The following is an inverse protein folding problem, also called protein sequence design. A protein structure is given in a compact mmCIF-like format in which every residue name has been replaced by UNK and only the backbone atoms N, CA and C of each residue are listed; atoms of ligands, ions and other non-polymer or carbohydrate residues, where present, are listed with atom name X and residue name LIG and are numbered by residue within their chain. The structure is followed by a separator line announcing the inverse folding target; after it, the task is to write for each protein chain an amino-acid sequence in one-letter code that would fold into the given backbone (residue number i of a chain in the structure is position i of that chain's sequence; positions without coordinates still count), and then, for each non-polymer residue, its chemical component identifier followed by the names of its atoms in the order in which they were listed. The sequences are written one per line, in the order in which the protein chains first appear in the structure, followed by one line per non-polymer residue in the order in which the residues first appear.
data_IF_720075537853
#
_entry.id   IF_720075537853
#
_cell.length_a   1.000
_cell.length_b   1.000
_cell.length_c   1.000
_cell.angle_alpha   90.00
_cell.angle_beta   90.00
_cell.angle_gamma   90.00
#
_symmetry.space_group_name_H-M   'P 1'
#
loop_
_entity.id
_entity.type
_entity.pdbx_description
1 polymer ?
#
# COMPACT_ATOMS: atom_id res chain seq x y z
N UNK A 1 3.85 15.93 -15.45
CA UNK A 1 2.56 16.65 -15.46
C UNK A 1 2.14 16.47 -14.19
N UNK A 2 1.32 17.23 -13.53
CA UNK A 2 0.84 17.32 -11.80
C UNK A 2 -0.26 16.56 -11.40
N UNK A 3 -0.55 16.04 -10.28
CA UNK A 3 -1.40 14.98 -9.55
C UNK A 3 -2.50 16.09 -10.02
N UNK A 4 -3.63 15.19 -10.44
CA UNK A 4 -5.10 15.92 -10.72
C UNK A 4 -5.92 14.86 -10.21
N UNK A 5 -7.01 15.15 -9.40
CA UNK A 5 -8.20 15.01 -8.90
C UNK A 5 -9.08 14.76 -10.05
N UNK A 6 -9.59 13.71 -9.96
CA UNK A 6 -10.72 13.88 -11.22
C UNK A 6 -11.82 13.43 -10.48
N UNK A 7 -12.94 14.38 -11.05
CA UNK A 7 -14.28 14.05 -10.17
C UNK A 7 -15.02 12.93 -11.22
N UNK A 8 -15.13 11.99 -10.31
CA UNK A 8 -16.26 10.55 -11.49
C UNK A 8 -17.81 10.49 -10.40
N UNK A 9 -18.12 9.65 -11.20
CA UNK A 9 -19.46 9.33 -10.97
C UNK A 9 -20.04 8.78 -9.37
N UNK A 10 -18.78 8.06 -9.36
CA UNK A 10 -18.60 7.10 -7.91
C UNK A 10 -18.52 8.37 -6.78
N UNK A 11 -18.42 9.87 -6.56
CA UNK A 11 -18.26 10.52 -5.45
C UNK A 11 -19.78 11.34 -5.76
N UNK A 12 -20.78 10.88 -6.84
CA UNK A 12 -22.04 11.46 -6.06
C UNK A 12 -22.66 10.81 -5.04
N UNK A 13 -23.05 11.31 -4.34
CA UNK A 13 -23.95 10.58 -3.06
C UNK A 13 -25.46 10.58 -3.37
N UNK A 14 -25.52 11.60 -4.57
CA UNK A 14 -27.27 11.64 -5.44
C UNK A 14 -27.97 13.04 -4.41
N UNK A 15 -27.07 13.98 -3.02
CA UNK A 15 -28.23 14.90 -2.51
C UNK A 15 -26.95 16.10 -3.40
N UNK A 16 -27.66 16.51 -4.47
CA UNK A 16 -27.27 17.83 -5.10
C UNK A 16 -26.84 18.92 -4.62
N UNK A 17 -27.16 19.41 -3.36
CA UNK A 17 -26.10 20.53 -2.32
C UNK A 17 -25.08 20.32 -1.77
N UNK A 18 -24.57 18.85 -1.33
CA UNK A 18 -23.51 18.25 -1.11
C UNK A 18 -22.74 17.87 -2.06
N UNK A 19 -22.84 17.08 -3.12
CA UNK A 19 -22.51 16.53 -4.36
C UNK A 19 -21.67 18.20 -4.78
N UNK A 20 -22.29 19.32 -5.17
CA UNK A 20 -22.40 20.48 -5.80
C UNK A 20 -20.97 20.93 -4.48
N UNK A 21 -21.26 20.93 -3.24
CA UNK A 21 -19.92 21.39 -2.45
C UNK A 21 -18.40 20.61 -2.53
N UNK A 22 -18.84 19.47 -2.60
CA UNK A 22 -17.15 17.94 -3.23
C UNK A 22 -16.52 18.33 -4.09
N UNK A 23 -17.83 18.63 -5.38
CA UNK A 23 -16.87 19.32 -6.80
C UNK A 23 -16.38 20.28 -6.48
N UNK A 24 -16.76 21.32 -5.60
CA UNK A 24 -15.76 22.68 -4.90
C UNK A 24 -14.38 22.43 -4.61
N UNK A 25 -14.65 21.37 -3.76
CA UNK A 25 -13.49 21.44 -2.57
C UNK A 25 -12.38 20.31 -3.52
N UNK A 26 -12.66 19.56 -4.36
CA UNK A 26 -12.52 19.06 -5.59
C UNK A 26 -11.51 20.07 -6.45
N UNK A 27 -12.25 20.94 -6.69
CA UNK A 27 -11.84 22.14 -7.79
C UNK A 27 -10.84 22.87 -6.98
N UNK A 28 -10.56 23.21 -5.29
CA UNK A 28 -10.05 24.00 -4.55
C UNK A 28 -8.58 23.32 -4.76
N UNK A 29 -8.84 21.66 -3.90
CA UNK A 29 -7.31 20.89 -3.91
C UNK A 29 -6.74 21.06 -5.02
N UNK A 30 -7.41 20.48 -6.06
CA UNK A 30 -6.52 20.91 -7.71
C UNK A 30 -5.91 22.52 -7.96
N UNK A 31 -6.29 23.10 -7.50
CA UNK A 31 -5.59 24.54 -7.67
C UNK A 31 -4.49 24.37 -7.23
N UNK A 32 -4.92 24.11 -5.38
CA UNK A 32 -3.26 23.99 -4.53
C UNK A 32 -2.30 22.79 -5.00
N UNK A 33 -3.02 21.60 -5.09
CA UNK A 33 -1.78 20.61 -6.07
C UNK A 33 -1.41 21.73 -7.17
N UNK A 34 -1.92 22.38 -8.14
CA UNK A 34 -1.34 23.13 -9.55
C UNK A 34 -0.32 24.74 -8.98
N UNK A 35 -0.49 24.79 -8.06
CA UNK A 35 0.10 25.92 -7.57
C UNK A 35 1.87 25.46 -6.52
N UNK A 36 1.53 24.34 -5.69
CA UNK A 36 2.23 23.54 -4.96
C UNK A 36 3.86 23.12 -5.74
N UNK A 37 3.25 22.88 -7.17
CA UNK A 37 4.15 23.03 -8.50
C UNK A 37 5.49 24.06 -9.14
N UNK A 38 4.98 25.28 -8.43
CA UNK A 38 5.35 26.37 -9.04
C UNK A 38 6.37 26.83 -8.58
N UNK A 39 7.86 26.83 -8.50
CA UNK A 39 8.43 27.64 -7.26
C UNK A 39 8.92 28.85 -6.86
N UNK A 40 8.15 29.98 -7.81
CA UNK A 40 7.90 31.33 -7.09
C UNK A 40 6.98 31.93 -6.65
N UNK A 41 5.96 31.44 -6.44
CA UNK A 41 4.59 31.66 -6.13
C UNK A 41 3.96 30.95 -5.29
N UNK A 42 4.89 29.80 -4.69
CA UNK A 42 4.27 28.67 -3.71
C UNK A 42 3.91 29.26 -2.60
N UNK A 43 4.60 29.50 -0.98
CA UNK A 43 4.52 30.33 -0.18
C UNK A 43 2.88 31.24 -0.24
N UNK A 44 3.07 32.12 -0.73
CA UNK A 44 1.78 33.47 -0.10
C UNK A 44 0.34 32.39 -1.29
N UNK A 45 0.25 31.62 -2.01
CA UNK A 45 -0.91 31.33 -2.81
C UNK A 45 -0.98 29.95 -1.98
N UNK A 46 -0.30 29.11 -1.68
CA UNK A 46 -1.00 28.20 -0.69
C UNK A 46 -1.04 28.34 0.87
N UNK A 47 -0.74 29.61 1.31
CA UNK A 47 -1.17 29.94 2.62
C UNK A 47 -3.07 30.43 2.32
N UNK A 48 -3.17 31.66 1.09
CA UNK A 48 -4.60 31.65 1.06
C UNK A 48 -5.26 30.31 0.39
N UNK A 49 -4.76 30.09 0.01
CA UNK A 49 -5.28 28.29 -0.55
C UNK A 49 -5.96 27.75 0.25
N UNK A 50 -5.12 27.38 1.26
CA UNK A 50 -5.38 26.77 2.88
C UNK A 50 -6.19 26.95 3.28
N UNK A 51 -6.30 28.68 3.80
CA UNK A 51 -7.09 29.22 4.22
C UNK A 51 -8.64 29.42 3.38
N UNK A 52 -8.76 29.50 2.27
CA UNK A 52 -10.13 29.23 1.63
C UNK A 52 -10.64 27.50 1.67
N UNK A 53 -9.59 26.90 1.66
CA UNK A 53 -10.02 25.57 1.88
C UNK A 53 -10.40 25.16 3.53
N UNK A 54 -9.98 25.33 4.28
CA UNK A 54 -11.08 25.54 5.80
C UNK A 54 -11.76 26.06 5.33
N UNK A 55 -12.02 27.61 4.91
CA UNK A 55 -13.35 28.17 5.34
C UNK A 55 -14.35 27.10 4.33
N UNK A 56 -14.09 27.09 3.72
CA UNK A 56 -15.05 26.23 2.54
C UNK A 56 -15.69 24.34 2.75
N UNK A 57 -14.34 24.08 3.83
CA UNK A 57 -14.67 22.49 4.54
C UNK A 57 -15.69 22.67 5.75
N UNK A 58 -15.08 23.94 6.51
CA UNK A 58 -16.24 24.19 7.75
C UNK A 58 -17.45 24.58 7.30
N UNK A 59 -17.52 25.26 6.17
CA UNK A 59 -19.30 25.45 5.63
C UNK A 59 -20.08 24.43 5.14
N UNK A 60 -19.31 23.22 4.39
CA UNK A 60 -19.64 21.60 4.05
C UNK A 60 -20.24 21.44 4.97
N UNK A 61 -19.35 21.17 6.27
CA UNK A 61 -19.79 19.94 7.24
C UNK A 61 -20.65 20.65 7.98
N UNK A 62 -21.52 22.07 8.04
CA UNK A 62 -21.98 22.64 8.76
C UNK A 62 -23.23 22.42 7.78
N UNK A 63 -23.28 22.30 6.12
CA UNK A 63 -25.19 22.18 5.52
C UNK A 63 -24.50 20.75 5.27
N UNK A 64 -24.04 20.11 5.17
CA UNK A 64 -24.05 18.38 5.60
C UNK A 64 -24.94 17.53 6.76
N UNK A 65 -24.00 18.65 7.89
CA UNK A 65 -24.57 18.01 8.93
C UNK A 65 -26.11 18.52 9.49
N UNK A 66 -26.49 19.59 8.81
CA UNK A 66 -27.57 19.97 8.61
C UNK A 66 -28.92 18.84 8.00
N UNK A 67 -28.46 18.67 6.79
CA UNK A 67 -28.82 17.30 5.80
C UNK A 67 -29.49 16.25 6.80
N UNK A 68 -28.15 15.82 7.11
CA UNK A 68 -28.32 14.52 8.51
C UNK A 68 -29.04 14.52 9.15
N UNK A 69 -29.37 16.03 9.85
CA UNK A 69 -30.35 16.34 10.87
C UNK A 69 -31.62 16.58 10.52
N UNK A 70 -32.08 17.04 9.17
CA UNK A 70 -33.33 16.80 9.02
C UNK A 70 -33.55 15.20 8.12
N UNK A 71 -32.96 14.61 7.95
CA UNK A 71 -33.42 13.40 7.27
C UNK A 71 -33.38 12.30 8.79
N UNK A 72 -33.23 12.74 9.87
CA UNK A 72 -32.75 11.67 11.30
C UNK A 72 -31.66 10.64 11.15
N UNK A 73 -30.60 11.27 10.53
CA UNK A 73 -29.60 9.99 9.84
C UNK A 73 -29.06 9.33 11.32
N UNK A 74 -29.14 8.68 11.62
CA UNK A 74 -28.52 7.45 12.69
C UNK A 74 -27.11 7.74 13.28
N UNK A 75 -26.54 7.97 11.99
CA UNK A 75 -24.58 8.09 12.21
C UNK A 75 -24.79 9.43 12.29
N UNK A 76 -25.74 9.92 12.72
CA UNK A 76 -24.80 11.96 12.96
C UNK A 76 -24.22 11.79 13.30
N UNK A 77 -24.68 11.49 14.70
CA UNK A 77 -23.20 12.00 16.06
C UNK A 77 -21.95 11.44 15.94
N UNK A 78 -21.71 10.10 15.04
CA UNK A 78 -20.03 10.11 14.51
C UNK A 78 -19.76 10.66 13.60
N UNK A 79 -20.37 10.72 12.81
CA UNK A 79 -20.32 11.75 11.14
C UNK A 79 -19.71 13.07 12.10
N UNK A 80 -20.38 13.98 12.31
CA UNK A 80 -20.65 15.05 13.51
C UNK A 80 -18.85 15.28 14.07
N UNK A 81 -18.58 14.01 14.89
CA UNK A 81 -17.19 13.38 15.44
C UNK A 81 -16.29 13.76 14.34
N UNK A 82 -16.09 12.46 13.37
CA UNK A 82 -15.17 12.94 12.25
C UNK A 82 -15.21 14.14 11.45
N UNK A 83 -15.56 14.65 11.63
CA UNK A 83 -15.82 16.18 11.07
C UNK A 83 -15.32 17.09 12.29
N UNK A 84 -15.30 17.14 13.39
CA UNK A 84 -14.76 17.82 14.51
C UNK A 84 -13.04 17.24 14.82
N UNK A 85 -12.84 15.78 14.69
CA UNK A 85 -11.80 15.52 14.67
C UNK A 85 -10.67 16.17 13.53
N UNK A 86 -11.19 16.08 11.98
CA UNK A 86 -10.68 17.17 11.09
C UNK A 86 -10.03 18.23 11.16
N UNK A 87 -10.88 18.77 11.61
CA UNK A 87 -11.36 20.10 11.80
C UNK A 87 -10.50 20.81 12.71
N UNK A 88 -10.62 20.27 14.24
CA UNK A 88 -10.15 20.53 15.42
C UNK A 88 -8.38 19.87 16.02
N UNK A 89 -8.14 18.77 15.39
CA UNK A 89 -7.06 18.35 15.15
C UNK A 89 -6.22 18.43 14.47
N UNK A 90 -6.60 17.26 13.20
CA UNK A 90 -6.02 17.46 11.79
C UNK A 90 -5.70 18.72 11.40
N UNK A 91 -6.06 19.33 11.32
CA UNK A 91 -5.80 20.96 10.43
C UNK A 91 -4.87 21.49 11.13
N UNK A 92 -5.38 21.70 12.14
CA UNK A 92 -4.44 22.54 13.15
C UNK A 92 -2.76 22.17 13.79
N UNK A 93 -2.89 20.72 13.49
CA UNK A 93 -1.89 20.42 13.65
C UNK A 93 -0.71 20.32 12.39
N UNK A 94 -1.56 20.14 10.82
CA UNK A 94 -1.04 20.38 9.79
C UNK A 94 -0.33 21.91 9.11
N UNK A 95 -1.09 23.09 9.70
CA UNK A 95 -0.84 24.17 9.76
C UNK A 95 0.71 24.26 10.66
N UNK A 96 0.51 23.96 11.96
CA UNK A 96 1.59 24.53 12.22
C UNK A 96 2.56 24.13 12.35
N UNK A 97 2.35 22.75 11.29
CA UNK A 97 3.84 22.24 10.40
C UNK A 97 4.31 22.95 9.28
N UNK A 98 3.32 23.42 8.51
CA UNK A 98 3.25 24.37 7.77
C UNK A 98 4.10 25.88 8.13
N UNK A 99 3.66 26.25 9.29
CA UNK A 99 4.20 27.51 10.04
C UNK A 99 6.17 27.40 10.24
N UNK A 100 5.86 26.42 10.89
CA UNK A 100 7.43 25.92 11.62
C UNK A 100 8.41 25.47 10.34
N UNK A 101 7.81 25.35 9.52
CA UNK A 101 9.17 24.47 8.05
C UNK A 101 9.03 25.35 7.10
N UNK A 102 8.64 27.20 7.65
CA UNK A 102 8.17 28.29 6.76
C UNK A 102 7.31 27.62 5.05
N UNK A 103 6.32 26.51 5.07
CA UNK A 103 5.61 26.29 3.95
C UNK A 103 6.79 25.73 2.72
N UNK A 104 7.29 25.07 3.63
CA UNK A 104 8.43 23.62 2.84
C UNK A 104 7.54 23.16 1.92
N UNK A 105 8.41 22.77 0.48
CA UNK A 105 7.64 21.68 -0.12
C UNK A 105 6.96 20.75 0.27
N UNK A 106 7.53 19.86 1.16
CA UNK A 106 7.69 18.77 2.10
C UNK A 106 5.99 19.02 2.68
N UNK A 107 6.81 19.73 3.59
CA UNK A 107 5.02 20.41 4.49
C UNK A 107 3.94 20.79 3.35
N UNK A 108 3.84 21.31 2.33
CA UNK A 108 2.92 21.30 1.95
C UNK A 108 2.57 19.93 0.88
N UNK A 109 3.32 19.14 0.75
CA UNK A 109 3.02 17.80 -0.01
C UNK A 109 2.45 16.92 1.21
N UNK A 110 2.74 17.37 2.37
CA UNK A 110 2.32 16.41 3.67
C UNK A 110 0.90 16.83 3.55
N UNK A 111 0.66 18.08 3.70
CA UNK A 111 -0.62 18.80 3.88
C UNK A 111 -1.75 18.47 2.62
N UNK A 112 -1.58 18.72 1.51
CA UNK A 112 -2.13 18.57 0.46
C UNK A 112 -2.67 16.43 0.39
N UNK A 113 -1.39 16.08 0.50
CA UNK A 113 -1.79 14.70 0.88
C UNK A 113 -2.79 13.96 2.08
N UNK A 114 -2.87 14.70 3.11
CA UNK A 114 -3.70 14.50 4.11
C UNK A 114 -5.31 14.81 3.73
N UNK A 115 -4.81 16.32 3.24
CA UNK A 115 -6.52 17.01 2.88
C UNK A 115 -7.08 16.13 1.61
N UNK A 116 -6.74 15.02 0.57
CA UNK A 116 -6.81 14.38 -0.52
C UNK A 116 -6.97 13.27 0.09
N UNK A 117 -6.52 12.56 1.06
CA UNK A 117 -6.65 11.33 1.22
C UNK A 117 -8.05 11.18 2.09
N UNK A 118 -8.57 12.39 2.82
CA UNK A 118 -9.21 12.45 3.86
C UNK A 118 -10.68 12.92 2.94
N UNK A 119 -10.42 13.83 2.19
CA UNK A 119 -11.28 14.03 1.02
C UNK A 119 -12.09 13.09 0.52
N UNK A 120 -11.23 11.95 -0.22
CA UNK A 120 -11.99 11.07 -0.91
C UNK A 120 -12.42 9.84 -0.13
N UNK A 121 -11.77 9.61 1.11
CA UNK A 121 -11.93 8.71 1.51
C UNK A 121 -13.48 8.93 2.35
N UNK A 122 -13.79 10.33 2.59
CA UNK A 122 -14.53 10.74 3.32
C UNK A 122 -16.05 10.46 2.88
N UNK A 123 -15.83 11.21 1.49
CA UNK A 123 -16.68 11.41 0.60
C UNK A 123 -16.99 9.79 -0.09
N UNK A 124 -16.42 8.93 -0.19
CA UNK A 124 -16.76 7.75 -0.72
C UNK A 124 -17.34 6.56 0.36
N UNK A 125 -17.22 7.19 1.51
CA UNK A 125 -17.59 5.99 2.93
C UNK A 125 -18.33 6.81 3.59
N UNK A 126 -18.13 7.77 3.75
CA UNK A 126 -19.12 8.46 5.17
C UNK A 126 -20.52 8.91 4.69
N UNK A 127 -20.22 10.19 3.49
CA UNK A 127 -21.22 10.51 2.76
C UNK A 127 -22.26 9.65 1.86
N UNK A 128 -21.35 8.71 1.78
CA UNK A 128 -22.32 7.53 0.78
C UNK A 128 -23.23 6.82 1.83
N UNK A 129 -22.54 6.98 3.41
CA UNK A 129 -23.61 5.87 4.16
C UNK A 129 -25.11 6.82 4.51
N UNK A 130 -25.08 8.00 4.16
CA UNK A 130 -25.83 9.38 4.58
C UNK A 130 -26.96 8.60 3.77
N UNK A 131 -27.20 8.55 2.92
CA UNK A 131 -28.16 7.83 1.54
C UNK A 131 -28.02 6.32 1.22
N UNK A 132 -27.26 5.39 2.01
CA UNK A 132 -27.61 3.97 1.87
C UNK A 132 -28.48 4.16 3.22
N UNK A 133 -29.64 2.98 3.11
CA UNK A 133 -30.02 2.75 4.36
C UNK A 133 -29.47 1.78 5.13
N UNK A 134 -28.89 1.79 6.86
CA UNK A 134 -27.99 2.11 7.29
C UNK A 134 -28.46 0.41 7.01
N UNK A 135 -26.59 -0.45 6.94
CA UNK A 135 -26.42 -1.49 7.48
C UNK A 135 -26.65 -1.82 9.41
N UNK A 136 -27.30 -2.47 9.40
CA UNK A 136 -27.74 -3.16 10.52
C UNK A 136 -26.22 -3.63 11.73
N UNK A 137 -26.70 -3.12 12.55
CA UNK A 137 -25.11 -3.41 13.83
C UNK A 137 -25.06 -4.93 13.54
N UNK A 138 -23.63 -5.83 13.41
CA UNK A 138 -23.67 -7.04 14.17
C UNK A 138 -23.86 -7.03 15.41
N UNK A 139 -24.88 -7.44 15.72
CA UNK A 139 -25.27 -7.66 17.37
C UNK A 139 -25.08 -9.48 17.25
N UNK A 140 -24.30 -9.88 18.45
CA UNK A 140 -24.39 -11.31 18.62
C UNK A 140 -24.33 -11.97 17.17
N UNK A 141 -23.24 -11.87 16.90
CA UNK A 141 -23.22 -12.86 15.94
C UNK A 141 -21.68 -13.58 16.59
N UNK A 142 -21.92 -14.78 15.68
CA UNK A 142 -20.86 -16.04 16.36
C UNK A 142 -19.58 -15.76 15.62
N UNK A 143 -17.88 -16.04 16.39
CA UNK A 143 -16.76 -15.32 15.75
C UNK A 143 -16.87 -16.05 14.20
N UNK A 144 -17.19 -16.87 13.44
CA UNK A 144 -17.29 -17.16 12.12
C UNK A 144 -18.74 -16.49 11.48
N UNK A 145 -19.35 -16.00 11.96
CA UNK A 145 -19.99 -14.84 11.25
C UNK A 145 -19.71 -13.87 11.38
N UNK A 146 -19.41 -13.39 12.12
CA UNK A 146 -18.32 -12.20 11.91
C UNK A 146 -17.45 -11.83 11.19
N UNK A 147 -16.62 -12.81 10.85
CA UNK A 147 -15.62 -13.04 10.29
C UNK A 147 -15.98 -13.29 8.71
N UNK A 148 -17.15 -13.38 8.35
CA UNK A 148 -18.09 -13.37 6.83
C UNK A 148 -18.27 -12.55 6.92
N UNK A 149 -19.18 -11.78 7.61
CA UNK A 149 -19.02 -9.96 7.58
C UNK A 149 -18.56 -9.09 7.84
N UNK A 150 -17.17 -9.00 8.04
CA UNK A 150 -15.90 -8.26 7.59
C UNK A 150 -15.50 -8.85 6.54
N UNK A 151 -14.93 -9.99 6.04
CA UNK A 151 -14.93 -10.29 4.54
C UNK A 151 -15.77 -9.56 3.36
N UNK A 152 -16.86 -9.81 4.05
CA UNK A 152 -18.08 -8.89 2.64
C UNK A 152 -17.89 -7.50 2.50
N UNK A 153 -17.65 -6.89 4.48
CA UNK A 153 -17.33 -5.50 4.34
C UNK A 153 -15.83 -5.09 3.47
N UNK A 154 -15.18 -5.46 3.57
CA UNK A 154 -13.78 -5.89 2.77
C UNK A 154 -13.94 -5.69 1.30
N UNK A 155 -14.88 -7.01 1.01
CA UNK A 155 -14.67 -7.00 -0.39
C UNK A 155 -15.60 -5.63 -1.22
N UNK A 156 -17.00 -5.11 -0.53
CA UNK A 156 -17.78 -3.98 -0.54
C UNK A 156 -16.54 -2.66 -0.45
N UNK A 157 -16.43 -2.59 0.60
CA UNK A 157 -15.02 -1.40 0.40
C UNK A 157 -13.97 -1.60 -0.46
N UNK A 158 -13.49 -2.39 -0.81
CA UNK A 158 -12.59 -2.73 -2.09
C UNK A 158 -12.90 -2.51 -3.39
N UNK A 159 -14.43 -2.76 -3.34
CA UNK A 159 -15.08 -2.48 -4.83
C UNK A 159 -15.63 -0.99 -5.06
N UNK A 160 -16.01 -0.06 -3.81
CA UNK A 160 -16.60 0.78 -4.04
C UNK A 160 -15.13 2.38 -4.05
N UNK A 161 -14.01 1.45 -2.53
CA UNK A 161 -13.23 2.65 -2.72
C UNK A 161 -11.87 2.32 -3.88
N UNK A 162 -11.55 1.86 -4.60
CA UNK A 162 -10.34 0.73 -5.82
C UNK A 162 -10.91 0.30 -6.82
N UNK A 163 -12.53 0.61 -6.92
CA UNK A 163 -12.98 -0.65 -8.11
C UNK A 163 -11.97 -1.83 -8.37
N UNK A 164 -12.09 -2.55 -7.31
CA UNK A 164 -10.86 -4.06 -7.10
C UNK A 164 -12.29 -4.80 -6.72
N UNK A 165 -11.95 -6.04 -7.16
CA UNK A 165 -12.67 -7.24 -6.71
C UNK A 165 -11.38 -7.97 -5.94
N UNK A 166 -11.36 -8.10 -4.27
CA UNK A 166 -10.83 -8.93 -3.83
C UNK A 166 -11.25 -10.00 -3.77
N UNK A 167 -10.64 -10.99 -3.79
CA UNK A 167 -10.43 -12.49 -3.26
C UNK A 167 -9.75 -12.84 -2.14
N UNK A 168 -10.68 -13.34 -1.07
CA UNK A 168 -10.51 -14.19 0.08
C UNK A 168 -8.75 -15.31 -0.70
N UNK A 169 -8.07 -15.32 0.23
CA UNK A 169 -7.00 -16.45 -0.03
C UNK A 169 -6.41 -17.17 1.13
N UNK A 170 -6.74 -16.70 2.33
CA UNK A 170 -6.81 -17.41 3.59
C UNK A 170 -7.91 -16.48 4.59
N UNK A 171 -8.32 -17.46 5.65
CA UNK A 171 -8.90 -16.87 6.61
C UNK A 171 -8.39 -17.51 8.03
N UNK A 172 -6.71 -17.62 7.48
CA UNK A 172 -5.68 -17.65 8.53
C UNK A 172 -4.62 -17.22 7.86
N UNK A 173 -3.97 -16.26 7.95
CA UNK A 173 -2.58 -15.36 7.22
C UNK A 173 -2.29 -15.73 8.75
N UNK A 174 -0.81 -16.04 8.53
CA UNK A 174 0.23 -16.32 9.85
C UNK A 174 1.39 -15.82 9.36
N UNK A 175 0.97 -13.96 9.08
CA UNK A 175 2.13 -13.16 8.97
C UNK A 175 3.34 -13.39 8.18
N UNK A 176 3.07 -14.32 7.18
CA UNK A 176 4.32 -14.39 5.85
C UNK A 176 4.50 -13.06 5.49
N UNK A 177 5.24 -12.86 5.09
CA UNK A 177 6.02 -11.35 3.82
C UNK A 177 5.31 -11.83 2.95
N UNK A 178 4.58 -10.90 1.88
CA UNK A 178 4.14 -11.11 0.66
C UNK A 178 4.89 -9.44 0.41
N UNK A 179 5.25 -9.58 -1.22
CA UNK A 179 5.91 -8.51 -1.79
C UNK A 179 6.69 -7.21 -0.71
N UNK A 180 6.58 -6.00 -1.26
CA UNK A 180 7.31 -5.03 -0.29
C UNK A 180 5.66 -4.64 0.35
N UNK A 181 5.76 -4.89 1.72
CA UNK A 181 4.51 -4.80 2.64
C UNK A 181 5.26 -3.57 3.33
N UNK A 182 3.47 -2.82 3.20
CA UNK A 182 3.43 -2.00 3.86
C UNK A 182 2.34 -2.03 5.44
N UNK A 183 3.09 -2.11 6.56
CA UNK A 183 2.40 -2.77 7.51
C UNK A 183 2.12 -1.37 8.67
N UNK A 184 0.12 -1.25 8.80
CA UNK A 184 -0.01 0.22 9.33
C UNK A 184 -0.74 -0.74 10.82
N UNK A 185 0.05 -0.51 11.66
CA UNK A 185 -1.38 -0.83 12.95
C UNK A 185 -1.67 0.48 13.67
N UNK A 186 -3.01 0.04 13.87
CA UNK A 186 -4.28 0.98 14.88
C UNK A 186 -4.40 0.69 16.13
N UNK A 187 -4.24 0.99 17.03
CA UNK A 187 -4.96 0.85 17.74
C UNK A 187 -6.32 1.80 18.59
N UNK A 188 -7.17 1.29 19.71
CA UNK A 188 -8.26 1.82 19.76
C UNK A 188 -8.54 1.57 21.46
N UNK A 189 -9.09 2.24 22.46
CA UNK A 189 -9.19 2.53 23.59
C UNK A 189 -10.41 3.35 23.95
N UNK A 190 -10.81 2.52 24.91
CA UNK A 190 -12.10 3.05 25.69
C UNK A 190 -11.22 3.70 26.92
N UNK A 191 -12.33 4.57 27.45
CA UNK A 191 -11.63 5.66 28.97
C UNK A 191 -11.14 4.37 29.99
N UNK A 192 -12.06 2.85 30.34
CA UNK A 192 -12.15 2.33 31.08
C UNK A 192 -10.36 1.08 30.90
N UNK A 193 -9.75 1.53 29.81
CA UNK A 193 -8.71 1.25 29.58
C UNK A 193 -9.09 -0.33 28.45
N UNK A 194 -9.99 -0.91 28.15
CA UNK A 194 -9.93 -1.94 26.94
C UNK A 194 -9.19 -1.01 25.66
N UNK A 195 -8.90 -1.93 25.39
CA UNK A 195 -8.21 -2.05 23.89
C UNK A 195 -8.71 -2.90 22.85
N UNK A 196 -8.46 -2.42 21.29
CA UNK A 196 -8.72 -2.99 20.48
C UNK A 196 -7.07 -2.72 19.29
N UNK A 197 -6.95 -3.44 18.78
CA UNK A 197 -5.59 -3.47 17.49
C UNK A 197 -6.22 -4.22 16.48
N UNK A 198 -5.71 -3.08 15.31
CA UNK A 198 -5.86 -4.01 13.71
C UNK A 198 -4.73 -3.51 13.32
N UNK A 199 -4.28 -4.74 12.55
CA UNK A 199 -2.97 -4.51 11.49
C UNK A 199 -3.44 -5.06 9.96
N UNK A 200 -3.09 -3.73 9.59
CA UNK A 200 -3.59 -3.72 8.01
C UNK A 200 -1.74 -3.56 7.49
N UNK A 201 -1.63 -4.96 6.22
CA UNK A 201 -0.77 -5.07 5.71
C UNK A 201 -0.90 -4.90 3.96
N UNK A 202 -0.53 -3.98 3.08
CA UNK A 202 -0.63 -3.66 2.22
C UNK A 202 0.72 -3.81 1.53
N UNK A 203 0.52 -4.66 0.17
CA UNK A 203 1.31 -4.47 -0.72
C UNK A 203 2.13 -3.12 -1.44
N UNK A 204 2.64 -2.67 -1.35
CA UNK A 204 3.27 -1.23 -1.96
C UNK A 204 2.29 -0.96 -3.03
N UNK A 205 2.89 -2.09 -4.25
CA UNK A 205 2.23 -2.07 -5.86
C UNK A 205 0.65 -2.03 -5.66
N UNK A 206 0.09 -1.95 -4.41
CA UNK A 206 -1.51 -2.17 -4.27
C UNK A 206 -1.74 -0.74 -4.27
N UNK A 207 -1.25 -0.21 -3.30
CA UNK A 207 -1.33 0.73 -2.89
C UNK A 207 -1.09 2.34 -3.83
N UNK A 208 -0.02 1.91 -4.56
CA UNK A 208 0.30 2.95 -5.57
C UNK A 208 -0.54 2.54 -6.88
N UNK A 209 -1.25 1.12 -6.99
CA UNK A 209 -2.11 1.30 -8.49
C UNK A 209 -3.98 2.10 -7.67
N UNK A 210 -3.89 1.68 -6.66
CA UNK A 210 -5.10 1.86 -6.23
C UNK A 210 -5.61 3.40 -5.35
N UNK A 211 -4.97 3.49 -4.30
CA UNK A 211 -4.82 4.95 -4.17
C UNK A 211 -4.23 6.15 -5.10
N UNK A 212 -2.80 5.47 -5.95
CA UNK A 212 -2.64 6.98 -6.56
C UNK A 212 -3.28 6.69 -7.23
N UNK A 213 -4.09 5.80 -7.98
CA UNK A 213 -5.37 6.36 -9.20
C UNK A 213 -6.61 7.01 -8.95
N UNK A 214 -6.88 7.01 -7.28
CA UNK A 214 -7.50 7.38 -6.65
C UNK A 214 -7.46 8.89 -6.79
N UNK A 215 -6.40 9.56 -6.19
CA UNK A 215 -5.62 9.92 -5.65
C UNK A 215 -5.15 11.26 -6.89
N UNK A 216 -4.96 10.76 -8.41
CA UNK A 216 -4.19 11.24 -9.57
C UNK A 216 -3.16 10.84 -9.89
N UNK A 217 -1.93 10.64 -8.82
CA UNK A 217 -0.75 10.44 -8.97
C UNK A 217 -0.28 9.35 -9.80
N UNK A 218 0.42 9.48 -11.01
CA UNK A 218 1.01 8.87 -11.56
C UNK A 218 2.91 8.34 -10.98
N UNK A 219 3.02 8.51 -10.19
CA UNK A 219 3.89 7.73 -9.44
C UNK A 219 4.00 6.47 -9.18
N UNK A 220 5.28 6.03 -9.69
CA UNK A 220 5.23 4.28 -9.63
C UNK A 220 5.96 3.83 -8.13
N UNK A 221 6.26 4.91 -7.28
CA UNK A 221 6.84 4.75 -5.92
C UNK A 221 6.05 5.25 -5.11
N UNK A 222 6.78 4.90 -3.72
CA UNK A 222 5.30 5.43 -2.53
C UNK A 222 5.99 6.79 -2.21
N UNK A 223 5.37 8.12 -2.46
CA UNK A 223 6.19 9.67 -1.96
C UNK A 223 5.42 9.90 -0.77
N UNK A 224 5.87 11.07 0.12
CA UNK A 224 5.18 11.19 1.07
C UNK A 224 3.55 11.75 0.95
N UNK A 225 3.47 12.33 0.08
CA UNK A 225 1.81 12.14 -0.43
C UNK A 225 1.27 11.20 -0.89
N UNK A 226 1.20 10.00 -0.98
CA UNK A 226 0.60 8.85 -1.41
C UNK A 226 0.75 7.40 -0.35
N UNK A 227 1.75 8.26 0.66
CA UNK A 227 1.73 7.40 2.04
C UNK A 227 0.28 8.05 2.82
N UNK A 228 0.75 9.44 2.68
CA UNK A 228 -0.38 10.77 4.04
C UNK A 228 -1.66 9.93 3.67
N UNK A 229 -1.98 9.74 2.25
CA UNK A 229 -3.64 9.94 1.28
C UNK A 229 -3.81 8.40 1.64
N UNK A 230 -2.84 7.23 1.84
CA UNK A 230 -2.51 5.77 1.84
C UNK A 230 -3.44 5.62 3.91
N UNK A 231 -2.54 6.52 4.41
CA UNK A 231 -2.66 6.16 6.05
C UNK A 231 -4.06 6.74 6.09
N UNK A 232 -4.86 7.38 5.74
CA UNK A 232 -6.19 8.12 6.45
C UNK A 232 -7.39 7.18 5.31
N UNK A 233 -7.15 6.73 3.84
CA UNK A 233 -8.07 5.66 3.29
C UNK A 233 -8.00 4.61 4.22
N UNK A 234 -6.64 4.01 5.02
CA UNK A 234 -6.49 2.69 5.69
C UNK A 234 -7.04 3.02 6.78
N UNK A 235 -7.44 4.40 7.64
CA UNK A 235 -7.89 4.43 8.81
C UNK A 235 -9.44 4.20 8.63
N UNK A 236 -9.99 5.07 7.56
CA UNK A 236 -11.33 4.79 6.99
C UNK A 236 -11.95 3.91 6.94
N UNK A 237 -11.20 3.00 6.34
CA UNK A 237 -11.36 1.50 6.05
C UNK A 237 -11.69 0.64 7.84
N UNK A 238 -10.98 0.78 8.41
CA UNK A 238 -10.75 0.47 9.67
C UNK A 238 -12.60 0.79 10.74
N UNK A 239 -12.14 2.18 10.16
CA UNK A 239 -13.30 2.73 10.80
C UNK A 239 -14.49 2.27 10.52
N UNK A 240 -14.84 2.36 9.14
CA UNK A 240 -16.23 1.65 8.52
C UNK A 240 -16.66 0.08 8.68
N UNK A 241 -15.37 -0.96 9.10
CA UNK A 241 -15.37 -1.98 9.90
C UNK A 241 -16.07 -2.29 11.03
N UNK A 242 -15.47 -1.12 11.55
CA UNK A 242 -15.88 -0.94 13.52
C UNK A 242 -17.08 -0.44 13.22
N UNK A 243 -17.47 0.20 12.69
CA UNK A 243 -18.88 0.73 12.71
C UNK A 243 -20.54 -0.56 13.02
N UNK A 244 -19.95 -1.04 12.26
CA UNK A 244 -20.87 -2.83 12.47
C UNK A 244 -20.63 -3.00 14.02
N UNK A 245 -19.70 -3.01 14.73
CA UNK A 245 -19.93 -3.30 16.03
C UNK A 245 -20.62 -2.88 17.19
N UNK A 246 -21.31 -3.00 18.09
CA UNK A 246 -22.54 -2.46 18.70
C UNK A 246 -21.68 -1.59 19.65
N UNK A 247 -20.31 -1.98 20.37
CA UNK A 247 -19.53 -1.21 21.06
C UNK A 247 -18.43 -0.26 20.36
N UNK A 248 -18.81 0.14 18.75
CA UNK A 248 -17.37 0.95 18.23
C UNK A 248 -17.36 2.46 18.91
N UNK A 249 -18.90 3.06 19.13
CA UNK A 249 -18.51 4.08 19.72
C UNK A 249 -17.88 4.27 21.01
N UNK A 250 -17.83 3.63 22.17
CA UNK A 250 -16.77 3.87 22.94
C UNK A 250 -15.25 3.87 23.07
N UNK A 251 -15.07 2.89 21.80
CA UNK A 251 -13.46 3.29 21.84
C UNK A 251 -12.98 4.18 20.24
N UNK A 252 -11.89 5.18 21.04
CA UNK A 252 -11.16 5.98 20.54
C UNK A 252 -9.37 5.57 20.03
N UNK A 253 -9.26 6.14 19.04
CA UNK A 253 -8.06 6.02 18.43
C UNK A 253 -6.90 6.53 19.36
N UNK A 254 -6.22 5.80 19.77
CA UNK A 254 -4.82 5.78 20.54
C UNK A 254 -4.05 5.96 19.97
N UNK A 255 -3.78 5.26 18.94
CA UNK A 255 -2.66 5.17 18.21
C UNK A 255 -2.70 4.72 16.68
N UNK A 256 -1.72 5.18 15.57
CA UNK A 256 -1.33 4.72 14.30
C UNK A 256 -0.05 4.80 14.19
N UNK A 257 0.62 3.48 13.72
CA UNK A 257 1.63 3.30 13.88
C UNK A 257 2.36 2.78 12.27
N UNK A 258 3.02 2.88 11.82
CA UNK A 258 3.89 1.75 10.95
C UNK A 258 5.30 1.16 11.14
N UNK A 259 5.07 0.14 10.71
CA UNK A 259 5.76 -1.00 11.29
C UNK A 259 6.80 -1.74 10.48
N UNK A 260 7.99 -2.07 10.94
CA UNK A 260 8.82 -2.34 10.39
C UNK A 260 8.85 -3.90 9.93
N UNK A 261 8.68 -5.06 9.30
CA UNK A 261 8.43 -6.41 8.86
C UNK A 261 8.89 -7.18 10.10
N UNK A 262 10.05 -6.66 10.67
CA UNK A 262 10.39 -7.57 12.14
C UNK A 262 9.45 -6.88 13.33
N UNK A 263 9.06 -5.60 13.31
CA UNK A 263 8.23 -5.26 14.51
C UNK A 263 6.86 -6.29 14.17
N UNK A 264 6.36 -6.26 12.78
CA UNK A 264 5.21 -6.73 12.66
C UNK A 264 5.52 -8.36 13.33
N UNK A 265 6.20 -9.11 12.76
CA UNK A 265 6.49 -10.10 13.20
C UNK A 265 6.36 -10.61 14.15
N UNK A 266 7.23 -9.82 15.59
CA UNK A 266 7.55 -9.95 16.58
C UNK A 266 6.27 -9.70 17.64
N UNK A 267 4.98 -8.77 17.09
CA UNK A 267 3.93 -8.74 17.40
C UNK A 267 2.91 -9.62 17.14
N UNK A 268 3.12 -10.05 15.95
CA UNK A 268 2.43 -11.55 15.72
C UNK A 268 2.66 -12.62 16.33
N UNK A 269 3.99 -13.12 16.14
CA UNK A 269 4.31 -14.42 17.28
C UNK A 269 3.97 -14.10 18.70
N UNK A 270 4.00 -12.57 18.96
CA UNK A 270 3.62 -12.82 20.58
C UNK A 270 1.97 -12.78 20.69
N UNK A 271 1.45 -12.36 19.86
CA UNK A 271 0.03 -12.25 20.13
C UNK A 271 -0.71 -12.85 18.57
N UNK A 272 -1.47 -14.03 18.99
CA UNK A 272 -2.72 -14.17 17.81
C UNK A 272 -4.00 -13.47 17.62
N UNK A 273 -4.02 -13.09 16.33
CA UNK A 273 -4.83 -12.22 16.08
C UNK A 273 -6.35 -13.16 16.41
N UNK A 274 -7.26 -12.19 16.57
CA UNK A 274 -8.25 -13.15 16.81
C UNK A 274 -9.09 -13.49 15.57
N UNK A 275 -8.82 -13.12 14.61
CA UNK A 275 -8.64 -13.60 12.87
C UNK A 275 -7.77 -12.88 12.22
N UNK A 276 -7.41 -13.43 11.17
CA UNK A 276 -6.48 -12.94 9.74
C UNK A 276 -6.65 -13.29 8.72
N UNK A 277 -7.04 -12.27 7.55
CA UNK A 277 -7.45 -12.60 6.38
C UNK A 277 -6.52 -11.81 5.65
N UNK A 278 -6.09 -12.51 4.37
CA UNK A 278 -5.61 -12.44 2.96
C UNK A 278 -6.37 -12.54 2.47
N UNK A 279 -5.87 -11.30 0.96
CA UNK A 279 -6.89 -11.16 0.50
C UNK A 279 -6.06 -10.70 -1.13
N UNK A 280 -6.56 -11.32 -2.30
CA UNK A 280 -5.65 -11.07 -3.71
C UNK A 280 -6.52 -9.93 -4.05
N UNK A 281 -6.16 -9.28 -4.77
CA UNK A 281 -6.94 -7.69 -5.74
C UNK A 281 -6.28 -8.15 -6.64
N UNK A 282 -5.86 -8.86 -7.31
CA UNK A 282 -5.39 -8.80 -9.13
C UNK A 282 -4.13 -7.55 -9.03
N UNK A 283 -4.51 -6.35 -8.36
CA UNK A 283 -3.40 -5.80 -8.17
C UNK A 283 -2.24 -5.66 -7.12
N UNK A 284 -2.72 -6.39 -6.30
CA UNK A 284 -1.40 -7.04 -5.17
C UNK A 284 -2.52 -7.38 -4.04
N UNK A 285 -1.60 -7.68 -3.12
CA UNK A 285 -2.34 -8.33 -1.82
C UNK A 285 -2.38 -7.74 -0.71
N UNK A 286 -3.51 -7.93 0.11
CA UNK A 286 -3.34 -7.17 1.25
C UNK A 286 -3.99 -8.33 2.70
N UNK A 287 -3.55 -8.00 3.85
CA UNK A 287 -3.97 -8.58 4.34
C UNK A 287 -4.91 -7.67 5.66
N UNK A 288 -5.70 -8.22 6.28
CA UNK A 288 -6.45 -7.46 7.65
C UNK A 288 -6.32 -8.62 8.97
N UNK A 289 -5.81 -8.15 9.95
CA UNK A 289 -5.15 -8.82 11.04
C UNK A 289 -6.22 -7.97 12.51
N UNK A 290 -6.73 -8.54 13.05
CA UNK A 290 -7.72 -8.43 14.34
C UNK A 290 -7.23 -8.91 15.56
N UNK A 291 -6.52 -8.18 16.32
CA UNK A 291 -6.27 -8.39 17.40
C UNK A 291 -6.82 -8.83 18.51
N UNK A 292 -5.98 -9.72 19.32
CA UNK A 292 -7.58 -10.33 20.48
C UNK A 292 -7.27 -9.30 21.53
N UNK A 293 -7.82 -8.19 22.27
CA UNK A 293 -7.88 -7.38 23.12
C UNK A 293 -7.20 -7.66 24.47
N UNK A 294 -7.47 -8.88 25.10
CA UNK A 294 -7.08 -9.47 26.31
C UNK A 294 -5.17 -9.55 26.30
N UNK A 295 -4.29 -9.31 25.10
CA UNK A 295 -3.12 -9.80 24.70
C UNK A 295 -2.52 -8.53 24.69
N UNK A 296 -2.82 -7.47 24.55
CA UNK A 296 -2.17 -5.89 24.47
C UNK A 296 -2.36 -5.05 25.80
N UNK A 297 -1.47 -5.89 26.78
CA UNK A 297 -0.93 -5.26 28.21
C UNK A 297 0.45 -4.68 27.73
N UNK A 298 0.06 -3.21 28.03
CA UNK A 298 1.25 -2.40 27.30
C UNK A 298 1.50 -0.77 27.58
N UNK A 299 1.40 -0.45 28.99
CA UNK A 299 1.59 0.87 29.20
C UNK A 299 2.25 1.64 28.38
N UNK A 300 1.67 2.72 27.38
CA UNK A 300 1.87 3.89 27.11
C UNK A 300 0.62 4.48 26.72
N UNK A 301 0.28 5.42 27.45
CA UNK A 301 -1.07 6.10 27.25
C UNK A 301 -0.50 7.50 26.33
N UNK A 302 0.05 6.94 25.20
CA UNK A 302 0.15 8.33 24.70
C UNK A 302 -0.72 8.87 23.55
N UNK A 303 -1.30 10.02 23.94
CA UNK A 303 -2.67 10.99 22.87
C UNK A 303 -2.05 10.93 21.44
N UNK A 304 -2.50 10.09 20.51
CA UNK A 304 -2.65 10.53 19.00
C UNK A 304 -2.35 11.74 18.63
N UNK A 305 -1.11 12.10 17.85
CA UNK A 305 -0.96 13.12 17.87
C UNK A 305 -0.26 12.90 16.13
N UNK A 306 -1.27 13.97 15.41
CA UNK A 306 -1.23 13.95 14.00
C UNK A 306 0.54 14.26 13.12
N UNK A 307 1.38 15.05 14.35
CA UNK A 307 2.53 15.01 14.06
C UNK A 307 3.60 14.34 14.44
N UNK A 308 3.46 13.37 15.18
CA UNK A 308 4.00 11.92 15.02
C UNK A 308 3.83 11.32 14.09
N UNK A 309 2.51 10.90 13.64
CA UNK A 309 2.39 10.04 11.94
C UNK A 309 3.05 10.94 10.90
N UNK A 310 3.22 11.87 10.67
CA UNK A 310 4.07 12.50 9.74
C UNK A 310 5.92 12.14 9.70
N UNK A 311 5.91 12.06 11.27
CA UNK A 311 7.51 11.79 11.57
C UNK A 311 7.57 10.52 10.73
N UNK A 312 6.56 9.48 11.24
CA UNK A 312 7.24 8.40 10.98
C UNK A 312 6.72 7.71 9.50
N UNK A 313 5.70 8.23 9.00
CA UNK A 313 5.92 8.41 6.93
C UNK A 313 7.24 8.86 6.78
N UNK A 314 7.83 9.87 7.40
CA UNK A 314 9.27 10.26 6.98
C UNK A 314 10.42 9.26 7.06
N UNK A 315 10.42 9.11 8.33
CA UNK A 315 11.11 7.90 8.50
C UNK A 315 11.23 6.63 8.86
N UNK A 316 9.63 6.35 8.00
CA UNK A 316 9.64 5.31 7.36
C UNK A 316 10.46 5.56 5.42
N UNK A 317 9.77 6.20 4.89
CA UNK A 317 10.35 6.43 3.65
C UNK A 317 11.65 6.34 3.75
N UNK A 318 12.64 7.61 4.49
CA UNK A 318 13.86 6.94 4.40
C UNK A 318 14.56 6.24 5.17
N UNK A 319 14.11 5.38 5.85
CA UNK A 319 14.81 4.11 5.75
C UNK A 319 14.38 3.06 4.86
N UNK A 320 13.28 2.64 4.43
CA UNK A 320 13.22 2.07 2.65
C UNK A 320 14.20 2.43 1.75
N UNK A 321 14.72 3.75 1.49
CA UNK A 321 15.23 4.54 0.34
C UNK A 321 16.69 3.89 0.94
N UNK A 322 17.21 4.01 1.79
CA UNK A 322 18.28 3.62 2.43
C UNK A 322 18.55 1.79 2.49
N UNK A 323 17.07 1.27 2.80
CA UNK A 323 17.15 0.02 2.84
C UNK A 323 17.63 -0.38 1.01
N UNK A 324 16.93 0.35 0.01
CA UNK A 324 17.03 0.07 -1.07
C UNK A 324 17.88 0.08 -1.49
N UNK A 325 18.57 1.02 -0.75
CA UNK A 325 20.62 1.54 -1.63
C UNK A 325 21.66 0.37 -0.99
N UNK A 326 21.12 0.04 -0.05
CA UNK A 326 21.71 -1.33 0.86
C UNK A 326 21.36 -2.86 0.28
N UNK A 327 20.12 -2.92 0.17
CA UNK A 327 19.75 -3.66 -0.79
C UNK A 327 20.05 -4.72 -1.72
N UNK A 328 21.16 -5.78 -1.34
CA UNK A 328 21.56 -6.54 -2.12
C UNK A 328 20.82 -6.95 -3.47
N UNK A 329 21.11 -6.97 -4.81
CA UNK A 329 20.20 -7.29 -5.68
C UNK A 329 19.76 -8.50 -6.21
N UNK A 330 18.59 -8.57 -6.57
CA UNK A 330 17.91 -10.26 -6.08
C UNK A 330 18.00 -10.83 -7.52
N UNK A 331 19.22 -12.20 -7.53
CA UNK A 331 18.79 -13.28 -8.16
C UNK A 331 18.14 -14.25 -8.19
N UNK A 332 17.01 -14.92 -9.25
CA UNK A 332 16.25 -16.40 -9.01
C UNK A 332 17.74 -17.03 -9.54
N UNK A 333 17.62 -18.29 -9.52
CA UNK A 333 18.62 -19.50 -10.23
C UNK A 333 17.48 -20.62 -10.07
N UNK A 334 16.81 -20.50 -11.71
CA UNK A 334 16.29 -22.02 -12.00
C UNK A 334 17.06 -23.05 -12.96
N UNK A 335 16.86 -23.96 -11.85
CA UNK A 335 17.86 -25.27 -12.20
C UNK A 335 16.94 -26.22 -12.01
N UNK A 336 16.51 -27.41 -12.43
CA UNK A 336 16.19 -28.82 -11.82
C UNK A 336 17.14 -29.67 -11.26
N UNK A 337 18.15 -29.44 -11.20
CA UNK A 337 19.46 -29.80 -10.30
C UNK A 337 19.76 -28.93 -9.36
N UNK A 338 19.53 -29.96 -8.10
CA UNK A 338 19.41 -29.00 -6.87
C UNK A 338 21.19 -28.93 -6.39
N UNK A 339 21.75 -29.86 -6.88
CA UNK A 339 23.72 -29.47 -6.77
C UNK A 339 24.27 -28.69 -7.91
N UNK A 340 22.84 -27.67 -9.04
CA UNK A 340 23.43 -26.50 -9.58
C UNK A 340 22.52 -25.91 -8.92
N UNK A 341 21.95 -25.87 -8.01
CA UNK A 341 20.82 -24.38 -7.42
C UNK A 341 22.00 -24.15 -6.49
N UNK A 342 22.22 -24.95 -5.30
CA UNK A 342 23.37 -25.26 -4.32
C UNK A 342 24.08 -24.44 -4.43
N UNK A 343 25.08 -24.80 -5.26
CA UNK A 343 26.28 -24.59 -5.85
C UNK A 343 25.99 -22.68 -6.16
N UNK A 344 25.30 -22.02 -7.08
CA UNK A 344 25.16 -20.68 -7.33
C UNK A 344 24.66 -20.40 -6.05
N UNK A 345 23.90 -20.42 -5.00
CA UNK A 345 23.56 -20.06 -4.15
C UNK A 345 24.74 -19.76 -3.18
N UNK A 346 25.52 -20.91 -3.00
CA UNK A 346 26.66 -20.66 -2.26
C UNK A 346 27.97 -19.37 -3.09
N UNK A 347 27.90 -19.97 -4.44
CA UNK A 347 28.52 -18.89 -5.36
C UNK A 347 28.21 -17.30 -5.10
N UNK A 348 27.31 -17.05 -4.94
CA UNK A 348 26.01 -15.45 -5.24
C UNK A 348 25.76 -14.96 -3.86
N UNK A 349 25.38 -15.62 -2.65
CA UNK A 349 24.82 -15.84 -1.89
C UNK A 349 25.37 -14.23 -0.93
N UNK A 350 26.96 -14.31 -0.78
CA UNK A 350 27.71 -12.53 -0.08
C UNK A 350 27.34 -11.53 -0.65
N UNK A 351 26.89 -11.88 -2.25
CA UNK A 351 26.92 -10.35 -2.55
C UNK A 351 25.24 -10.31 -3.30
N UNK A 352 24.19 -10.93 -3.25
CA UNK A 352 23.33 -10.59 -3.84
C UNK A 352 22.57 -11.88 -3.11
N UNK A 353 21.16 -11.21 -3.48
CA UNK A 353 20.21 -12.09 -2.15
C UNK A 353 19.60 -13.27 -3.37
N UNK A 354 19.30 -14.64 -3.32
CA UNK A 354 19.68 -15.87 -4.10
C UNK A 354 18.59 -16.36 -3.29
N UNK A 355 16.80 -16.33 -4.54
CA UNK A 355 16.16 -17.56 -4.53
C UNK A 355 16.32 -18.44 -5.53
N UNK A 356 15.58 -19.53 -5.00
CA UNK A 356 16.16 -21.01 -5.75
C UNK A 356 14.60 -21.51 -6.23
N UNK A 357 14.54 -21.74 -7.80
CA UNK A 357 13.35 -22.01 -8.18
C UNK A 357 14.12 -23.37 -9.15
N UNK A 358 13.26 -24.58 -8.66
CA UNK A 358 13.83 -26.32 -9.00
C UNK A 358 12.70 -26.80 -10.71
N UNK A 359 11.63 -25.64 -11.18
CA UNK A 359 10.88 -25.87 -12.19
C UNK A 359 10.05 -24.53 -12.74
N UNK A 360 9.94 -24.36 -13.90
CA UNK A 360 9.39 -23.23 -14.70
C UNK A 360 8.39 -22.84 -14.18
N UNK A 361 7.17 -23.59 -13.38
CA UNK A 361 6.32 -23.14 -12.46
C UNK A 361 6.50 -22.77 -11.15
N UNK A 362 7.79 -23.22 -10.43
CA UNK A 362 8.06 -22.77 -9.13
C UNK A 362 8.49 -21.25 -9.67
N UNK A 363 9.54 -21.36 -10.71
CA UNK A 363 9.84 -19.68 -11.09
C UNK A 363 8.98 -18.55 -11.69
N UNK A 364 7.96 -19.01 -12.39
CA UNK A 364 6.64 -17.98 -12.23
C UNK A 364 6.35 -17.72 -10.81
N UNK A 365 5.99 -18.75 -10.08
CA UNK A 365 5.56 -18.16 -8.72
C UNK A 365 6.38 -17.19 -8.14
N UNK A 366 7.53 -17.76 -8.12
CA UNK A 366 8.62 -16.83 -7.32
C UNK A 366 8.97 -15.23 -8.28
N UNK A 367 8.88 -15.36 -9.22
CA UNK A 367 9.09 -14.09 -10.07
C UNK A 367 7.77 -13.07 -9.76
N UNK A 368 6.44 -14.13 -9.68
CA UNK A 368 5.24 -12.99 -9.35
C UNK A 368 5.02 -12.46 -8.17
N UNK A 369 6.05 -13.54 -6.70
CA UNK A 369 5.17 -13.42 -5.37
C UNK A 369 6.38 -12.06 -4.93
N UNK A 370 8.10 -12.53 -5.68
CA UNK A 370 9.04 -11.53 -5.56
C UNK A 370 9.53 -11.38 -6.60
N UNK A 371 9.62 -10.62 -7.28
CA UNK A 371 10.28 -9.66 -8.55
C UNK A 371 12.02 -10.08 -8.33
N UNK A 372 12.61 -10.46 -9.08
CA UNK A 372 14.01 -10.37 -8.96
C UNK A 372 14.73 -9.69 -9.88
N UNK A 373 15.61 -9.06 -9.64
CA UNK A 373 16.66 -8.32 -10.32
C UNK A 373 17.19 -9.15 -12.10
N UNK A 374 17.21 -10.08 -11.91
CA UNK A 374 17.74 -11.22 -12.57
C UNK A 374 17.52 -12.72 -12.44
N UNK A 375 17.38 -13.35 -13.65
CA UNK A 375 16.61 -14.45 -13.39
C UNK A 375 17.85 -15.37 -14.11
N UNK A 376 18.42 -16.28 -13.58
CA UNK A 376 19.81 -17.22 -13.94
C UNK A 376 18.66 -19.02 -14.68
N UNK A 377 18.31 -18.70 -15.87
CA UNK A 377 17.02 -19.73 -15.77
C UNK A 377 17.86 -20.73 -16.95
N UNK A 378 17.94 -22.63 -16.50
CA UNK A 378 18.55 -23.55 -17.27
C UNK A 378 17.33 -23.60 -18.45
N UNK A 379 18.35 -24.12 -19.17
CA UNK A 379 17.31 -24.54 -20.28
C UNK A 379 16.91 -25.40 -20.42
N UNK A 380 17.47 -26.56 -20.13
CA UNK A 380 16.62 -27.86 -20.22
C UNK A 380 16.31 -28.45 -18.70
N UNK A 381 14.88 -28.09 -18.41
CA UNK A 381 14.25 -29.08 -17.46
C UNK A 381 12.90 -29.38 -17.79
N UNK A 382 12.35 -30.30 -17.14
CA UNK A 382 11.37 -30.86 -16.93
C UNK A 382 10.18 -30.40 -17.37
N UNK A 383 9.13 -31.11 -18.15
CA UNK A 383 7.61 -30.49 -18.25
C UNK A 383 7.46 -29.22 -18.53
N UNK A 384 8.71 -28.38 -18.73
CA UNK A 384 8.41 -27.16 -18.70
C UNK A 384 9.95 -26.73 -19.19
N UNK A 385 10.31 -26.31 -20.44
CA UNK A 385 11.97 -25.52 -20.26
C UNK A 385 11.77 -24.52 -20.17
N UNK A 386 13.55 -23.94 -20.39
CA UNK A 386 13.81 -22.56 -20.40
C UNK A 386 12.83 -21.87 -21.31
N UNK A 387 12.88 -21.82 -22.83
CA UNK A 387 12.51 -21.14 -23.47
C UNK A 387 10.81 -21.03 -23.32
N UNK A 388 9.59 -22.13 -22.66
CA UNK A 388 8.66 -21.76 -22.27
C UNK A 388 8.38 -20.67 -21.27
N UNK A 389 9.07 -20.91 -19.96
CA UNK A 389 9.70 -19.92 -19.05
C UNK A 389 9.67 -18.46 -19.44
N UNK A 390 10.61 -18.60 -20.28
CA UNK A 390 11.11 -16.94 -20.83
C UNK A 390 10.19 -15.97 -21.68
N UNK A 391 9.46 -17.71 -22.39
CA UNK A 391 7.74 -16.50 -23.01
C UNK A 391 7.07 -16.75 -22.46
N UNK A 392 6.67 -17.13 -21.54
CA UNK A 392 5.58 -16.69 -20.19
C UNK A 392 5.92 -15.29 -19.29
N UNK A 393 7.22 -15.47 -18.93
CA UNK A 393 8.07 -14.03 -18.72
C UNK A 393 7.51 -12.58 -19.31
N UNK A 394 8.00 -13.14 -21.20
CA UNK A 394 7.60 -11.82 -21.79
C UNK A 394 6.30 -11.68 -22.21
N UNK A 395 5.50 -12.44 -22.22
CA UNK A 395 3.70 -12.25 -22.42
C UNK A 395 3.04 -11.56 -21.26
N UNK A 396 3.51 -11.41 -20.15
CA UNK A 396 3.22 -10.80 -18.77
C UNK A 396 3.66 -9.34 -18.86
N UNK A 397 2.96 -8.16 -19.41
CA UNK A 397 3.80 -6.95 -19.12
C UNK A 397 4.14 -6.84 -17.89
N UNK A 398 3.93 -7.25 -16.43
CA UNK A 398 4.67 -6.35 -15.45
C UNK A 398 5.80 -7.24 -15.31
N UNK A 399 6.54 -8.46 -16.15
CA UNK A 399 7.50 -9.35 -16.01
C UNK A 399 8.29 -9.06 -17.03
N UNK A 400 7.72 -8.41 -18.10
CA UNK A 400 8.55 -8.62 -19.76
C UNK A 400 9.90 -7.76 -19.71
N UNK A 401 10.17 -7.05 -19.01
CA UNK A 401 11.43 -6.22 -18.48
C UNK A 401 12.31 -7.09 -17.41
N UNK A 402 12.02 -8.08 -16.86
CA UNK A 402 13.07 -8.80 -15.50
C UNK A 402 13.98 -9.34 -16.76
N UNK A 403 15.24 -9.22 -16.60
CA UNK A 403 16.22 -10.05 -16.99
C UNK A 403 16.56 -11.07 -16.74
N UNK A 404 16.97 -12.18 -18.15
CA UNK A 404 16.95 -13.53 -18.29
C UNK A 404 18.09 -13.68 -18.85
N UNK A 405 19.45 -14.32 -17.87
CA UNK A 405 20.19 -14.93 -18.56
C UNK A 405 20.18 -16.52 -18.68
N UNK A 406 20.35 -17.38 -19.58
CA UNK A 406 20.49 -18.63 -19.47
C UNK A 406 21.51 -19.66 -18.92
N UNK A 407 21.63 -20.37 -18.38
CA UNK A 407 22.44 -20.99 -18.06
C UNK A 407 22.33 -22.28 -18.57
N UNK A 408 23.55 -22.45 -19.60
CA UNK A 408 23.61 -23.70 -20.59
C UNK A 408 24.13 -24.88 -20.60
N UNK A 409 24.30 -26.12 -20.97
CA UNK A 409 25.31 -27.04 -20.87
C UNK A 409 26.26 -27.11 -21.87
N UNK A 410 27.32 -27.59 -22.70
CA UNK A 410 28.41 -27.54 -23.55
C UNK A 410 27.60 -28.28 -24.78
N UNK A 411 27.31 -27.47 -25.97
CA UNK A 411 26.71 -28.65 -27.27
C UNK A 411 25.37 -27.65 -27.43
N UNK A 412 24.65 -26.79 -26.99
CA UNK A 412 23.15 -26.35 -26.91
C UNK A 412 23.14 -25.25 -28.20
N UNK A 413 24.02 -25.54 -29.62
CA UNK A 413 23.47 -24.22 -30.35
C UNK A 413 22.34 -24.41 -31.20
N UNK A 414 21.87 -25.68 -31.08
CA UNK A 414 20.37 -25.49 -31.80
C UNK A 414 19.09 -25.01 -30.48
N UNK A 415 19.52 -25.59 -29.10
CA UNK A 415 18.58 -24.60 -28.25
C UNK A 415 18.78 -22.99 -28.19
N UNK A 416 20.08 -22.43 -28.39
CA UNK A 416 20.46 -21.22 -28.25
C UNK A 416 19.50 -20.01 -29.40
N UNK A 417 19.99 -21.20 -30.54
CA UNK A 417 18.66 -20.55 -32.04
C UNK A 417 17.30 -20.33 -31.73
N UNK A 418 16.45 -20.99 -30.83
CA UNK A 418 15.31 -21.20 -30.22
C UNK A 418 14.82 -20.14 -29.31
N UNK A 419 16.01 -19.32 -28.37
CA UNK A 419 15.37 -18.70 -27.43
C UNK A 419 15.88 -17.10 -28.18
N UNK A 420 17.01 -17.14 -29.28
CA UNK A 420 17.04 -15.35 -29.66
C UNK A 420 15.63 -14.76 -30.10
N UNK A 421 14.75 -15.48 -30.59
CA UNK A 421 13.26 -14.50 -30.83
C UNK A 421 12.47 -13.93 -29.74
N UNK A 422 13.17 -14.86 -28.52
CA UNK A 422 12.74 -13.98 -27.02
C UNK A 422 13.30 -13.44 -26.38
N UNK A 423 14.80 -12.75 -26.71
CA UNK A 423 15.51 -11.72 -26.54
C UNK A 423 15.90 -11.77 -24.91
N UNK A 424 16.26 -13.23 -24.79
CA UNK A 424 17.32 -13.30 -23.74
C UNK A 424 18.50 -12.33 -23.27
N UNK A 425 18.84 -11.97 -22.33
CA UNK A 425 19.87 -10.93 -21.61
C UNK A 425 20.98 -11.59 -22.04
N UNK A 426 21.51 -12.87 -21.98
CA UNK A 426 22.86 -13.28 -21.80
C UNK A 426 22.71 -14.91 -21.93
N UNK A 427 23.49 -15.23 -22.20
CA UNK A 427 23.97 -16.94 -21.54
C UNK A 427 25.45 -17.05 -20.77
N UNK A 428 25.37 -17.96 -19.91
CA UNK A 428 26.64 -18.04 -19.26
C UNK A 428 26.64 -19.52 -19.61
N UNK A 429 27.90 -20.55 -19.04
CA UNK A 429 27.71 -21.93 -19.88
C UNK A 429 27.66 -22.13 -17.78
N UNK A 430 27.11 -23.51 -17.72
CA UNK A 430 27.16 -24.03 -16.19
C UNK A 430 28.61 -24.79 -15.96
N UNK A 431 29.57 -25.00 -17.15
CA UNK A 431 30.80 -25.40 -16.74
C UNK A 431 32.27 -24.40 -16.65
N UNK A 432 31.42 -23.26 -17.05
CA UNK A 432 32.68 -22.09 -16.67
C UNK A 432 33.36 -21.94 -14.89
N UNK A 433 33.83 -21.42 -14.73
CA UNK A 433 35.06 -21.76 -13.40
C UNK A 433 33.77 -20.38 -12.63
N UNK A 434 33.62 -20.94 -11.36
CA UNK A 434 32.52 -20.06 -10.89
C UNK A 434 33.12 -18.67 -10.65
N UNK A 435 34.16 -18.44 -10.82
CA UNK A 435 34.58 -16.72 -10.74
C UNK A 435 34.27 -16.08 -11.76
N UNK A 436 34.45 -17.00 -13.74
CA UNK A 436 33.79 -16.17 -14.36
C UNK A 436 32.48 -15.89 -14.51
N UNK A 437 31.79 -16.92 -13.83
CA UNK A 437 30.02 -16.71 -13.98
C UNK A 437 29.86 -15.85 -13.05
N UNK A 438 30.75 -15.13 -11.76
CA UNK A 438 30.02 -14.29 -10.89
C UNK A 438 30.48 -13.11 -11.73
N UNK A 439 31.88 -13.27 -11.79
CA UNK A 439 32.07 -12.02 -12.97
C UNK A 439 31.56 -11.12 -14.01
N UNK A 440 30.88 -11.77 -14.65
CA UNK A 440 29.69 -12.05 -15.65
C UNK A 440 28.26 -11.32 -15.28
N UNK A 441 27.90 -11.89 -13.61
CA UNK A 441 27.08 -11.22 -12.98
C UNK A 441 27.35 -9.72 -12.84
N UNK A 442 28.31 -10.26 -11.86
CA UNK A 442 29.09 -8.10 -11.73
C UNK A 442 29.17 -7.71 -12.62
N UNK A 443 29.44 -7.96 -13.83
CA UNK A 443 29.47 -6.84 -15.39
C UNK A 443 28.21 -6.52 -15.48
N UNK A 444 27.24 -7.37 -15.45
CA UNK A 444 25.96 -6.90 -16.11
C UNK A 444 25.25 -6.15 -14.73
N UNK A 445 24.91 -6.84 -13.89
CA UNK A 445 24.48 -5.17 -12.49
C UNK A 445 25.21 -4.23 -12.76
N UNK A 446 26.89 -4.37 -12.71
CA UNK A 446 27.61 -2.58 -12.95
C UNK A 446 27.08 -1.61 -14.58
N UNK A 447 27.09 -2.16 -15.24
CA UNK A 447 26.22 -1.92 -17.08
C UNK A 447 25.03 -1.18 -16.53
N UNK A 448 23.99 -2.00 -15.79
CA UNK A 448 22.67 -1.53 -15.61
C UNK A 448 22.97 -0.38 -14.87
N UNK A 449 23.85 0.01 -13.69
CA UNK A 449 23.85 0.83 -13.06
C UNK A 449 24.48 2.32 -13.65
N UNK A 450 25.12 2.17 -14.64
CA UNK A 450 25.59 3.44 -15.37
C UNK A 450 24.00 3.57 -16.33
N UNK A 451 23.28 3.04 -16.76
CA UNK A 451 22.16 3.28 -17.71
C UNK A 451 21.10 4.06 -16.83
N UNK A 452 21.31 3.74 -16.25
CA UNK A 452 20.20 4.36 -14.80
C UNK A 452 20.71 5.98 -14.14
N UNK A 453 21.65 6.64 -14.41
CA UNK A 453 22.50 7.20 -13.60
C UNK A 453 22.61 8.55 -15.14
N UNK A 454 22.04 8.22 -16.46
CA UNK A 454 22.54 8.79 -17.54
C UNK A 454 20.63 9.31 -17.38
#
# INVERSE_FOLDING_TARGET
MGIQLVWENRFNIGVEIIDREHRKLFKIINKLLKFSEQEEKSTWVCREGIKYFKEHAAKHFAEEEDYMASISYQGLKMHKRIHEDFRLCTIPALEKELKQTDYSKDAISHFLGVCVGWLVSHTLTEDHAIVENGTGKWENLLPKEEQTAVTQEIERFAGDMFQLEPRLVSECYDGEKFGNGIYYRLTYATEEGDQQEFILIFEEKLLIRSVGKLIGSRSKQLDVMLMNASRFVVRQFVERIRRNFTDAERYRMEGENLLSFEQFSHTFSKHQPQYSLLFDTGAGYFAYCAMSPHLVSGRNRRSFKEETAALEVKEYLSKNQQERSSQKNKILVVDDSDVVRQAMKGLLQDDYQVALANSGLSAFRSITLDRPDLVLLDYNMPLCDGAQVLEMIRSEKEFASVPVIFLTGKGDKTSISKVIPLKPDGYLLKRSKPEEIKRSIDLFFNKKKEIKIQ
#
